data_IF_707530306197
#
_entry.id   IF_707530306197
#
_cell.length_a   1.000
_cell.length_b   1.000
_cell.length_c   1.000
_cell.angle_alpha   90.00
_cell.angle_beta   90.00
_cell.angle_gamma   90.00
#
_symmetry.space_group_name_H-M   'P 1'
#
loop_
_entity.id
_entity.type
_entity.pdbx_description
1 polymer ?
#
# COMPACT_ATOMS: atom_id res chain seq x y z
N UNK A 1 -0.10 6.87 -6.34
CA UNK A 1 -0.81 6.27 -7.09
C UNK A 1 -1.79 7.36 -8.16
N UNK A 2 -1.57 7.01 -9.64
CA UNK A 2 -2.75 7.47 -10.57
C UNK A 2 -3.26 6.68 -11.56
N UNK A 3 -4.68 7.38 -11.96
CA UNK A 3 -5.31 6.52 -13.25
C UNK A 3 -4.83 7.12 -14.68
N UNK A 4 -4.63 6.41 -15.50
CA UNK A 4 -4.80 6.63 -16.71
C UNK A 4 -5.94 6.14 -17.36
N UNK A 5 -7.10 6.52 -18.07
CA UNK A 5 -8.09 5.82 -18.16
C UNK A 5 -8.72 4.84 -17.42
N UNK A 6 -9.10 3.50 -17.63
CA UNK A 6 -9.59 2.40 -17.08
C UNK A 6 -8.01 1.78 -16.03
N UNK A 7 -6.85 2.25 -16.41
CA UNK A 7 -5.59 1.22 -15.21
C UNK A 7 -5.32 2.46 -14.67
N UNK A 8 -4.91 1.29 -13.52
CA UNK A 8 -3.93 2.19 -12.47
C UNK A 8 -2.50 2.05 -12.99
N UNK A 9 -1.71 3.21 -11.93
CA UNK A 9 -0.03 2.60 -12.20
C UNK A 9 0.06 3.24 -10.51
N UNK A 10 1.07 3.24 -10.70
CA UNK A 10 2.02 3.25 -9.23
C UNK A 10 3.43 3.84 -9.91
N UNK A 11 3.78 5.42 -8.88
CA UNK A 11 4.88 5.58 -9.07
C UNK A 11 5.62 6.04 -7.74
N UNK A 12 7.08 5.55 -7.62
CA UNK A 12 7.51 5.90 -6.40
C UNK A 12 8.78 7.10 -6.76
N UNK A 13 7.89 8.22 -5.86
CA UNK A 13 8.46 9.36 -5.45
C UNK A 13 9.61 9.13 -5.16
N UNK A 14 10.86 8.65 -4.98
CA UNK A 14 11.80 8.58 -4.09
C UNK A 14 12.10 8.27 -2.95
N UNK A 15 10.94 7.49 -2.63
CA UNK A 15 10.80 7.12 -0.79
C UNK A 15 11.89 6.32 -0.74
N UNK A 16 12.05 6.66 0.77
CA UNK A 16 13.32 6.32 1.44
C UNK A 16 13.25 4.83 1.80
N UNK A 17 12.11 4.24 1.62
CA UNK A 17 12.24 2.81 2.28
C UNK A 17 11.73 1.96 0.72
N UNK A 18 11.60 2.85 -0.32
CA UNK A 18 11.07 1.77 -2.02
C UNK A 18 9.73 1.76 -1.78
N UNK A 19 9.00 1.17 -2.94
CA UNK A 19 7.97 0.92 -3.27
C UNK A 19 8.27 -0.57 -4.25
N UNK A 20 7.88 -1.50 -4.01
CA UNK A 20 7.68 -3.09 -4.76
C UNK A 20 6.20 -3.40 -5.25
N UNK A 21 6.45 -4.07 -6.39
CA UNK A 21 5.25 -5.02 -7.02
C UNK A 21 5.83 -6.64 -7.24
N UNK A 22 4.91 -7.24 -6.50
CA UNK A 22 4.75 -8.93 -6.50
C UNK A 22 6.57 -9.10 -6.40
N UNK A 23 7.07 -8.16 -4.98
CA UNK A 23 8.83 -8.79 -4.76
C UNK A 23 9.31 -7.89 -5.39
N UNK A 24 9.33 -6.99 -6.50
CA UNK A 24 10.44 -6.40 -7.46
C UNK A 24 10.37 -4.82 -7.46
N UNK A 25 11.25 -4.10 -6.63
CA UNK A 25 11.29 -2.99 -6.80
C UNK A 25 11.20 -1.87 -7.91
N UNK A 26 10.15 -1.19 -7.86
CA UNK A 26 9.84 -0.33 -9.10
C UNK A 26 10.05 1.42 -9.14
N UNK A 27 10.33 1.56 -10.09
CA UNK A 27 10.01 3.79 -10.28
C UNK A 27 8.18 3.63 -10.59
N UNK A 28 8.04 2.86 -11.28
CA UNK A 28 6.93 3.11 -12.03
C UNK A 28 6.16 2.16 -13.07
N UNK A 29 4.70 1.39 -12.00
CA UNK A 29 4.63 0.12 -12.56
C UNK A 29 2.76 -0.10 -13.07
N UNK A 30 2.50 -0.44 -14.06
CA UNK A 30 1.10 -0.90 -14.31
C UNK A 30 0.84 -1.63 -13.16
N UNK A 31 -0.39 -1.33 -12.57
CA UNK A 31 -0.82 -2.17 -11.55
C UNK A 31 -2.65 -2.87 -11.81
N UNK A 32 -2.13 -4.54 -11.26
CA UNK A 32 -3.52 -4.91 -11.76
C UNK A 32 -3.84 -5.85 -10.66
N UNK A 33 -5.34 -6.06 -10.67
CA UNK A 33 -6.06 -6.73 -9.60
C UNK A 33 -5.02 -8.55 -8.96
N UNK A 34 -4.62 -8.45 -7.82
CA UNK A 34 -4.16 -9.52 -7.45
C UNK A 34 -2.80 -9.23 -7.17
N UNK A 35 -2.29 -8.13 -7.71
CA UNK A 35 -0.92 -7.58 -7.49
C UNK A 35 -0.74 -7.23 -6.13
N UNK A 36 0.47 -7.96 -5.54
CA UNK A 36 0.69 -7.36 -4.05
C UNK A 36 1.95 -6.24 -4.17
N UNK A 37 1.31 -5.29 -3.96
CA UNK A 37 1.85 -3.79 -3.63
C UNK A 37 2.64 -4.00 -2.02
N UNK A 38 4.07 -3.31 -2.23
CA UNK A 38 4.67 -2.91 -1.20
C UNK A 38 5.07 -1.56 -0.67
N UNK A 39 4.73 -0.68 -0.15
CA UNK A 39 5.72 0.26 0.39
C UNK A 39 6.42 0.61 1.81
N UNK A 40 7.34 0.77 1.32
CA UNK A 40 8.23 0.44 2.93
C UNK A 40 7.74 -1.12 3.40
N UNK A 41 7.48 -0.83 4.40
CA UNK A 41 7.15 -2.31 5.18
C UNK A 41 5.85 -2.88 4.89
N UNK A 42 4.94 -1.83 4.46
CA UNK A 42 3.63 -2.04 4.25
C UNK A 42 3.24 -3.23 3.05
N UNK A 43 2.50 -4.00 2.93
CA UNK A 43 1.89 -4.60 2.35
C UNK A 43 0.56 -4.96 1.84
N UNK A 44 0.26 -4.62 0.57
CA UNK A 44 -1.73 -4.33 0.48
C UNK A 44 -1.90 -5.33 -0.82
N UNK A 45 -3.08 -5.69 -1.07
CA UNK A 45 -3.59 -6.42 -2.24
C UNK A 45 -4.76 -5.54 -3.02
N UNK A 46 -4.08 -5.50 -4.46
CA UNK A 46 -4.60 -4.35 -5.42
C UNK A 46 -5.81 -5.28 -6.07
N UNK A 47 -7.32 -4.81 -5.44
CA UNK A 47 -8.44 -5.03 -5.57
C UNK A 47 -9.50 -3.97 -6.12
N UNK A 48 -10.78 -4.30 -6.08
CA UNK A 48 -12.12 -3.82 -6.02
C UNK A 48 -12.29 -3.56 -5.34
N UNK A 49 -13.02 -2.26 -4.44
CA UNK A 49 -13.83 -3.01 -3.55
C UNK A 49 -15.40 -2.46 -3.81
N UNK A 50 -15.51 -4.31 -3.65
CA UNK A 50 -17.18 -4.12 -4.32
C UNK A 50 -17.79 -3.42 -3.19
N UNK A 51 -18.71 -2.38 -3.40
CA UNK A 51 -19.91 -1.69 -2.66
C UNK A 51 -21.04 -2.68 -2.45
N UNK A 52 -21.04 -2.68 -1.02
CA UNK A 52 -21.87 -3.83 -0.22
C UNK A 52 -20.85 -5.11 0.24
N UNK A 53 -19.73 -4.96 0.43
CA UNK A 53 -19.60 -5.69 1.50
C UNK A 53 -18.28 -5.37 2.94
N UNK A 54 -18.70 -4.12 2.93
CA UNK A 54 -18.16 -3.25 4.41
C UNK A 54 -19.36 -3.01 5.21
N UNK A 55 -19.90 -3.50 6.21
CA UNK A 55 -20.38 -3.16 7.04
C UNK A 55 -19.62 -1.94 8.38
N UNK A 56 -20.63 -1.22 8.34
CA UNK A 56 -20.28 0.17 8.97
C UNK A 56 -19.22 -0.57 10.39
N UNK A 57 -19.68 -1.14 10.96
CA UNK A 57 -18.81 -1.66 11.81
C UNK A 57 -16.98 -2.15 11.50
N UNK A 58 -16.67 -2.23 10.24
CA UNK A 58 -15.17 -2.22 10.19
C UNK A 58 -15.01 -1.03 10.04
N UNK A 59 -15.27 -0.07 9.90
CA UNK A 59 -14.32 1.46 9.50
C UNK A 59 -13.14 1.82 10.84
N UNK A 60 -13.65 0.86 12.22
CA UNK A 60 -12.76 1.03 13.48
C UNK A 60 -12.27 0.12 14.03
N UNK A 61 -11.14 -0.51 13.21
CA UNK A 61 -9.99 -1.35 13.75
C UNK A 61 -8.43 -0.47 13.11
N UNK A 62 -8.46 0.29 13.27
CA UNK A 62 -7.17 1.06 13.12
C UNK A 62 -6.24 1.08 14.17
N UNK A 63 -5.55 -0.51 13.62
CA UNK A 63 -4.48 -1.22 14.22
C UNK A 63 -3.39 0.48 13.49
N UNK A 64 -3.43 1.30 14.61
CA UNK A 64 -1.63 1.81 14.87
C UNK A 64 -1.33 1.56 15.99
N UNK A 65 -0.73 0.15 15.90
CA UNK A 65 0.59 -0.14 16.60
C UNK A 65 2.14 1.11 15.61
N UNK A 66 1.84 2.11 16.38
CA UNK A 66 2.91 2.79 16.28
C UNK A 66 4.06 2.45 17.36
N UNK A 67 4.75 1.19 16.47
CA UNK A 67 5.94 0.82 17.34
C UNK A 67 6.95 1.73 18.06
N UNK A 68 6.64 1.97 19.42
CA UNK A 68 7.41 2.78 20.40
C UNK A 68 8.87 3.48 19.80
N UNK A 69 9.15 4.13 19.66
CA UNK A 69 9.97 5.19 20.14
C UNK A 69 10.73 5.04 21.53
N UNK A 70 11.00 3.83 21.86
CA UNK A 70 11.84 3.94 22.58
C UNK A 70 13.43 3.48 22.13
N UNK A 71 14.55 3.55 22.55
CA UNK A 71 16.15 2.95 22.38
C UNK A 71 16.79 3.93 21.34
N UNK A 72 17.04 5.64 21.50
CA UNK A 72 18.08 6.13 21.65
C UNK A 72 18.78 6.51 22.53
N UNK A 73 19.35 5.78 23.73
CA UNK A 73 20.36 6.04 24.44
C UNK A 73 21.82 5.78 24.03
N UNK A 74 21.92 7.01 24.59
CA UNK A 74 23.87 6.78 23.59
C UNK A 74 24.08 8.94 23.88
#
# INVERSE_FOLDING_TARGET
MARRGSRWYIDDLDSRNGTSVNGRRVRRRWLHVGDRLTVGEFSFRVGWFRQGQCTPEERDTGVTEARSNRDVEG
#
